data_IF_534749811797
#
_entry.id   IF_534749811797
#
_cell.length_a   1.000
_cell.length_b   1.000
_cell.length_c   1.000
_cell.angle_alpha   90.00
_cell.angle_beta   90.00
_cell.angle_gamma   90.00
#
_symmetry.space_group_name_H-M   'P 1'
#
loop_
_entity.id
_entity.type
_entity.pdbx_description
1 polymer ?
#
# COMPACT_ATOMS: atom_id res chain seq x y z
N UNK A 1 -15.37 24.50 -6.13
CA UNK A 1 -13.97 24.02 -6.37
C UNK A 1 -14.56 22.97 -5.02
N UNK A 2 -15.13 22.90 -4.48
CA UNK A 2 -14.88 21.97 -2.64
C UNK A 2 -15.73 20.71 -3.02
N UNK A 3 -17.04 20.95 -3.86
CA UNK A 3 -17.69 20.16 -3.74
C UNK A 3 -17.41 19.26 -5.09
N UNK A 4 -16.99 19.58 -5.93
CA UNK A 4 -16.57 18.77 -7.53
C UNK A 4 -15.66 17.69 -6.95
N UNK A 5 -14.55 18.24 -5.96
CA UNK A 5 -13.82 17.47 -5.55
C UNK A 5 -14.30 16.19 -4.52
N UNK A 6 -14.80 16.70 -3.50
CA UNK A 6 -16.02 15.70 -2.79
C UNK A 6 -16.69 14.44 -3.47
N UNK A 7 -17.40 14.89 -4.72
CA UNK A 7 -18.34 14.17 -5.66
C UNK A 7 -17.35 13.34 -6.20
N UNK A 8 -15.48 13.78 -7.00
CA UNK A 8 -15.09 13.07 -7.25
C UNK A 8 -14.46 11.87 -6.26
N UNK A 9 -14.24 12.11 -5.32
CA UNK A 9 -13.62 11.41 -3.81
C UNK A 9 -14.55 10.43 -3.96
N UNK A 10 -15.85 10.51 -4.06
CA UNK A 10 -17.08 9.78 -3.06
C UNK A 10 -17.05 8.88 -4.64
N UNK A 11 -17.21 9.17 -6.02
CA UNK A 11 -17.44 8.38 -6.80
C UNK A 11 -16.22 7.28 -6.78
N UNK A 12 -15.07 7.86 -6.64
CA UNK A 12 -13.79 6.85 -6.52
C UNK A 12 -13.72 6.00 -5.11
N UNK A 13 -13.69 6.31 -4.19
CA UNK A 13 -14.40 5.48 -2.90
C UNK A 13 -15.31 4.13 -3.77
N UNK A 14 -16.59 4.90 -3.81
CA UNK A 14 -17.74 3.56 -4.73
C UNK A 14 -17.47 2.93 -5.24
N UNK A 15 -16.26 3.43 -6.62
CA UNK A 15 -15.95 2.51 -7.45
C UNK A 15 -15.07 1.13 -6.94
N UNK A 16 -14.01 1.58 -6.26
CA UNK A 16 -13.10 0.70 -5.49
C UNK A 16 -13.86 -0.21 -5.14
N UNK A 17 -15.05 0.22 -3.55
CA UNK A 17 -15.92 -0.61 -3.34
C UNK A 17 -16.68 -1.37 -3.97
N UNK A 18 -16.64 -0.98 -5.29
CA UNK A 18 -17.92 -2.13 -5.87
C UNK A 18 -16.93 -3.02 -6.54
N UNK A 19 -15.81 -2.65 -6.91
CA UNK A 19 -14.86 -3.79 -8.20
C UNK A 19 -14.68 -4.91 -6.70
N UNK A 20 -14.13 -4.58 -5.50
CA UNK A 20 -13.96 -5.85 -4.62
C UNK A 20 -15.39 -6.76 -4.08
N UNK A 21 -16.72 -6.01 -4.13
CA UNK A 21 -17.26 -6.84 -4.00
C UNK A 21 -17.62 -8.07 -5.66
N UNK A 22 -17.14 -7.84 -6.49
CA UNK A 22 -17.65 -8.73 -7.69
C UNK A 22 -16.55 -9.97 -7.77
N UNK A 23 -15.22 -9.84 -7.28
CA UNK A 23 -14.30 -11.15 -7.50
C UNK A 23 -14.56 -11.70 -6.28
N UNK A 24 -15.24 -11.26 -4.88
CA UNK A 24 -15.21 -11.96 -3.68
C UNK A 24 -16.95 -13.05 -3.59
N UNK A 25 -17.73 -12.69 -4.86
CA UNK A 25 -19.13 -13.24 -5.37
C UNK A 25 -18.47 -14.50 -5.91
N UNK A 26 -17.52 -14.75 -6.94
CA UNK A 26 -17.07 -15.86 -7.94
C UNK A 26 -16.65 -17.17 -7.51
N UNK A 27 -15.99 -16.86 -6.44
CA UNK A 27 -14.88 -17.76 -5.43
C UNK A 27 -16.24 -18.34 -4.54
N UNK A 28 -17.37 -18.60 -4.75
CA UNK A 28 -18.11 -19.59 -4.64
C UNK A 28 -18.35 -20.62 -2.89
N UNK A 29 -17.24 -19.75 -1.84
CA UNK A 29 -17.64 -20.36 -0.50
C UNK A 29 -18.27 -19.25 0.20
N UNK A 30 -19.45 -19.55 0.90
CA UNK A 30 -19.72 -18.78 1.97
C UNK A 30 -18.48 -17.83 3.18
N UNK A 31 -17.66 -17.29 2.93
CA UNK A 31 -16.74 -16.28 3.50
C UNK A 31 -17.59 -15.93 4.90
N UNK A 32 -16.98 -16.26 6.21
CA UNK A 32 -17.18 -15.66 7.10
C UNK A 32 -17.33 -14.03 6.73
N UNK A 33 -18.56 -13.80 6.99
CA UNK A 33 -18.77 -12.18 6.83
C UNK A 33 -17.57 -11.61 7.54
N UNK A 34 -17.16 -11.88 9.04
CA UNK A 34 -15.75 -11.32 9.79
C UNK A 34 -14.81 -11.56 9.31
N UNK A 35 -14.36 -12.53 8.74
CA UNK A 35 -13.02 -13.02 8.38
C UNK A 35 -12.72 -11.70 7.24
N UNK A 36 -13.80 -11.56 6.08
CA UNK A 36 -13.65 -10.89 4.57
C UNK A 36 -13.19 -9.60 5.81
N UNK A 37 -14.40 -8.71 6.28
CA UNK A 37 -13.79 -7.59 7.14
C UNK A 37 -12.62 -7.25 7.39
N UNK A 38 -12.49 -8.33 8.20
CA UNK A 38 -11.13 -8.23 8.85
C UNK A 38 -9.55 -8.28 7.94
N UNK A 39 -10.10 -9.35 7.15
CA UNK A 39 -8.63 -9.08 6.11
C UNK A 39 -8.34 -8.00 5.62
N UNK A 40 -9.48 -7.53 4.71
CA UNK A 40 -9.59 -6.27 3.78
C UNK A 40 -8.82 -5.30 4.88
N UNK A 41 -9.59 -4.49 6.05
CA UNK A 41 -9.23 -3.88 6.79
C UNK A 41 -7.40 -3.77 7.43
N UNK A 42 -7.59 -5.29 7.67
CA UNK A 42 -5.69 -5.35 7.94
C UNK A 42 -4.94 -5.26 6.24
N UNK A 43 -5.37 -5.55 5.23
CA UNK A 43 -4.48 -5.75 4.29
C UNK A 43 -4.56 -4.10 3.95
N UNK A 44 -5.91 -3.08 4.07
CA UNK A 44 -5.71 -1.83 3.61
C UNK A 44 -5.08 -0.95 4.86
N UNK A 45 -5.08 -1.14 6.15
CA UNK A 45 -4.71 -0.34 7.20
C UNK A 45 -2.94 -0.38 6.88
N UNK A 46 -2.26 -1.77 6.85
CA UNK A 46 -1.47 -2.28 6.61
C UNK A 46 -0.63 -1.40 5.70
N UNK A 47 -0.94 -1.63 4.25
CA UNK A 47 -0.53 -0.80 2.94
C UNK A 47 -0.71 0.82 3.61
N UNK A 48 -1.56 1.25 3.84
CA UNK A 48 -1.86 2.54 4.39
C UNK A 48 -0.93 3.17 5.50
N UNK A 49 -0.45 2.05 6.02
CA UNK A 49 0.92 2.71 7.33
C UNK A 49 1.94 2.74 6.36
N UNK A 50 2.22 1.45 5.78
CA UNK A 50 3.40 1.07 4.99
C UNK A 50 3.80 2.35 3.92
N UNK A 51 3.29 2.85 3.44
CA UNK A 51 2.85 3.91 2.45
C UNK A 51 3.68 5.27 3.09
N UNK A 52 2.76 5.40 4.18
CA UNK A 52 2.68 6.70 4.62
C UNK A 52 4.44 6.56 5.32
N UNK A 53 4.64 5.76 5.63
CA UNK A 53 6.15 5.62 6.76
C UNK A 53 7.14 5.77 5.42
N UNK A 54 7.10 5.02 4.14
CA UNK A 54 7.65 5.29 3.31
C UNK A 54 7.92 6.28 2.61
N UNK A 55 6.63 7.46 2.71
CA UNK A 55 6.63 8.19 1.96
C UNK A 55 7.16 9.46 2.59
N UNK A 56 7.54 9.46 3.94
CA UNK A 56 7.74 10.30 5.09
C UNK A 56 9.27 10.09 5.16
N UNK A 57 10.42 8.85 4.82
CA UNK A 57 11.53 8.76 5.21
C UNK A 57 12.02 8.90 3.73
N UNK A 58 11.39 8.86 2.46
CA UNK A 58 11.85 9.16 1.04
C UNK A 58 11.93 10.85 1.48
N UNK A 59 10.78 11.84 1.63
CA UNK A 59 10.98 12.99 1.98
C UNK A 59 12.29 13.21 2.85
N UNK A 60 12.44 13.09 3.92
CA UNK A 60 13.87 13.32 4.65
C UNK A 60 14.55 13.18 3.71
N UNK A 61 14.78 11.62 2.91
CA UNK A 61 16.17 11.41 2.47
C UNK A 61 16.61 12.32 1.41
N UNK A 62 15.31 12.98 0.52
CA UNK A 62 15.18 14.00 -0.38
C UNK A 62 16.02 15.07 0.21
N UNK A 63 15.03 15.61 1.20
CA UNK A 63 15.79 16.77 1.36
C UNK A 63 16.95 16.92 2.18
N UNK A 64 17.19 16.03 2.83
CA UNK A 64 19.21 15.79 3.39
C UNK A 64 19.74 15.77 2.02
N UNK A 65 19.70 15.02 0.61
CA UNK A 65 20.48 14.97 -0.15
C UNK A 65 20.64 16.39 -0.85
N UNK A 66 19.42 17.09 -1.43
CA UNK A 66 19.56 17.79 -1.74
C UNK A 66 20.20 19.02 -0.98
N UNK A 67 20.01 19.56 0.21
CA UNK A 67 20.70 20.04 1.28
C UNK A 67 22.30 19.37 1.22
N UNK A 68 22.70 18.28 1.08
CA UNK A 68 24.28 17.59 0.97
C UNK A 68 24.92 18.10 -0.34
N UNK A 69 23.54 18.19 -1.65
CA UNK A 69 24.11 18.49 -3.45
C UNK A 69 24.34 20.26 -2.68
N UNK A 70 24.08 20.73 -1.81
CA UNK A 70 23.71 22.56 -1.99
C UNK A 70 24.89 23.30 -1.44
N UNK A 71 25.64 22.12 -0.12
CA UNK A 71 26.69 22.51 0.39
C UNK A 71 27.79 22.12 -0.32
N UNK A 72 28.19 21.06 -0.90
CA UNK A 72 29.14 20.50 -1.68
C UNK A 72 28.88 19.90 -3.19
N UNK A 73 28.36 20.76 -3.96
CA UNK A 73 28.16 20.31 -5.40
C UNK A 73 29.28 19.47 -6.63
N UNK A 74 30.30 19.34 -6.16
CA UNK A 74 31.37 18.68 -6.52
C UNK A 74 30.60 16.95 -5.77
N UNK A 75 30.42 17.20 -4.90
CA UNK A 75 30.00 15.35 -4.57
C UNK A 75 28.37 15.17 -5.06
N UNK A 76 27.74 15.70 -5.87
CA UNK A 76 26.29 15.91 -5.97
C UNK A 76 26.00 14.37 -7.01
N UNK A 77 27.30 13.39 -7.58
CA UNK A 77 26.67 12.16 -8.40
C UNK A 77 26.46 11.51 -7.35
N UNK A 78 27.54 11.57 -6.24
CA UNK A 78 27.87 10.59 -5.61
C UNK A 78 26.43 10.27 -4.10
N UNK A 79 25.94 11.65 -4.07
CA UNK A 79 24.96 11.86 -2.95
C UNK A 79 23.54 10.99 -4.34
N UNK A 80 23.58 11.80 -5.20
CA UNK A 80 22.24 11.57 -6.35
C UNK A 80 22.48 9.59 -6.18
N UNK A 81 23.51 9.25 -6.18
CA UNK A 81 23.62 7.90 -7.09
C UNK A 81 23.06 7.36 -5.27
N UNK A 82 23.79 7.33 -4.46
CA UNK A 82 23.15 7.02 -2.89
C UNK A 82 21.70 7.06 -2.50
N UNK A 83 21.51 8.21 -2.73
CA UNK A 83 20.06 9.05 -2.68
C UNK A 83 19.13 7.48 -3.20
N UNK A 84 19.01 7.51 -4.50
CA UNK A 84 18.51 6.72 -5.19
C UNK A 84 18.48 5.00 -4.66
N UNK A 85 19.42 4.38 -4.58
CA UNK A 85 19.57 3.35 -3.73
C UNK A 85 18.94 3.43 -3.20
N UNK A 86 19.07 4.33 -1.62
CA UNK A 86 18.25 4.68 -0.35
C UNK A 86 16.69 4.34 -0.64
N UNK A 87 16.26 5.07 -1.56
CA UNK A 87 15.10 5.51 -1.89
C UNK A 87 14.14 4.25 -2.33
N UNK A 88 15.01 2.96 -3.39
CA UNK A 88 14.72 2.43 -3.88
C UNK A 88 14.56 0.96 -2.73
N UNK A 89 15.39 0.93 -2.37
CA UNK A 89 15.38 0.17 -0.64
C UNK A 89 14.16 0.61 0.39
N UNK A 90 13.75 1.57 0.33
CA UNK A 90 12.56 2.32 1.27
C UNK A 90 11.54 1.65 0.52
N UNK A 91 11.57 1.89 -1.13
CA UNK A 91 10.21 1.70 -1.70
C UNK A 91 9.74 0.06 -1.71
N UNK A 92 11.15 -0.56 -1.28
CA UNK A 92 10.80 -2.17 -1.66
C UNK A 92 10.36 -2.79 -0.10
N UNK A 93 10.44 -2.17 1.13
CA UNK A 93 10.02 -2.35 1.93
C UNK A 93 7.94 -2.32 2.17
N UNK A 94 7.58 -0.74 1.51
CA UNK A 94 6.17 -1.15 0.98
C UNK A 94 6.11 -2.14 -0.18
N UNK A 95 6.52 -2.45 -0.90
CA UNK A 95 6.21 -3.65 -1.98
C UNK A 95 6.36 -5.09 -1.30
N UNK A 96 6.54 -5.39 -0.58
CA UNK A 96 6.73 -6.45 0.68
C UNK A 96 4.99 -6.68 1.61
N UNK A 97 4.65 -5.33 1.97
CA UNK A 97 3.78 -5.34 2.93
C UNK A 97 2.23 -5.28 1.51
N UNK A 98 2.56 -4.87 0.67
CA UNK A 98 1.98 -4.81 -0.79
C UNK A 98 1.63 -6.53 -0.99
N UNK A 99 2.72 -7.17 -1.20
CA UNK A 99 2.46 -8.46 -1.93
C UNK A 99 1.83 -9.48 -0.26
N UNK A 100 2.14 -9.07 0.80
CA UNK A 100 1.80 -9.52 1.75
C UNK A 100 -0.13 -9.42 1.64
N UNK A 101 -0.21 -7.89 1.64
CA UNK A 101 -1.96 -7.64 1.62
C UNK A 101 -2.63 -8.41 -0.30
N UNK A 102 -1.79 -8.59 -1.19
CA UNK A 102 -2.62 -9.09 -2.32
C UNK A 102 -2.57 -10.76 -2.04
N UNK A 103 -1.56 -11.26 -1.18
CA UNK A 103 -1.71 -12.96 -0.70
C UNK A 103 -2.67 -12.83 0.47
N UNK A 104 -3.42 -12.39 1.09
CA UNK A 104 -4.38 -12.07 1.83
C UNK A 104 -5.31 -11.99 1.29
N UNK A 105 -5.77 -11.11 0.36
CA UNK A 105 -7.03 -10.88 -0.49
C UNK A 105 -7.14 -11.54 -1.31
N UNK A 106 -6.41 -12.04 -2.02
CA UNK A 106 -6.54 -12.42 -3.50
C UNK A 106 -5.96 -14.27 -3.18
N UNK A 107 -5.14 -14.71 -2.73
CA UNK A 107 -4.78 -16.32 -1.97
C UNK A 107 -5.74 -16.77 -1.19
N UNK A 108 -6.02 -15.76 -0.26
CA UNK A 108 -6.66 -16.44 1.02
C UNK A 108 -6.44 -17.60 1.66
N UNK A 109 -5.04 -17.73 1.77
CA UNK A 109 -4.80 -18.81 2.38
C UNK A 109 -5.81 -19.14 3.70
N UNK A 110 -6.08 -18.82 4.51
CA UNK A 110 -6.72 -19.24 5.75
C UNK A 110 -8.29 -19.41 5.91
N UNK A 111 -8.64 -19.45 4.36
CA UNK A 111 -10.06 -19.61 4.32
C UNK A 111 -10.66 -20.88 4.76
N UNK A 112 -9.47 -22.34 4.07
CA UNK A 112 -10.12 -23.21 4.75
C UNK A 112 -9.96 -24.04 6.08
N UNK A 113 -8.87 -23.25 7.15
CA UNK A 113 -8.81 -23.15 8.33
C UNK A 113 -10.16 -22.48 8.93
N UNK A 114 -10.55 -21.76 8.65
CA UNK A 114 -11.84 -20.92 9.45
C UNK A 114 -12.78 -21.60 8.73
N UNK A 115 -13.17 -21.98 7.51
CA UNK A 115 -14.58 -22.57 7.80
C UNK A 115 -14.61 -23.88 8.11
N UNK A 116 -13.65 -24.77 8.40
CA UNK A 116 -13.78 -25.95 8.99
C UNK A 116 -13.83 -26.84 7.82
N UNK A 117 -12.90 -27.25 6.76
CA UNK A 117 -12.62 -28.05 6.05
C UNK A 117 -13.03 -29.55 6.12
N UNK A 118 -13.57 -30.16 5.97
CA UNK A 118 -13.88 -31.53 6.41
C UNK A 118 -12.58 -32.32 6.58
#
# INVERSE_FOLDING_TARGET
MRSKLTGIVTAVLAALGSTTFVWAAEAGAPLDQTYFWVTVLTAGFGMAIASAMAALAQSRAISAALEGIARQPNAAGRIQTAMIIGLALIESLAIYVLLIAMILLFADPFSGIIVGAP
#
